data_IF_352208066538
#
_entry.id   IF_352208066538
#
_cell.length_a   1.000
_cell.length_b   1.000
_cell.length_c   1.000
_cell.angle_alpha   90.00
_cell.angle_beta   90.00
_cell.angle_gamma   90.00
#
_symmetry.space_group_name_H-M   'P 1'
#
loop_
_entity.id
_entity.type
_entity.pdbx_description
1 polymer ?
#
# COMPACT_ATOMS: atom_id res chain seq x y z
N UNK A 1 -12.64 -11.04 -15.88
CA UNK A 1 -11.45 -11.50 -16.09
C UNK A 1 -10.62 -12.53 -15.51
N UNK A 2 -9.67 -13.44 -16.86
CA UNK A 2 -9.56 -15.18 -16.09
C UNK A 2 -9.20 -14.62 -14.48
N UNK A 3 -8.53 -13.70 -13.79
CA UNK A 3 -8.53 -13.41 -12.46
C UNK A 3 -9.28 -13.65 -11.41
N UNK A 4 -10.72 -13.45 -12.42
CA UNK A 4 -11.98 -13.15 -11.78
C UNK A 4 -12.41 -14.87 -11.41
N UNK A 5 -12.35 -15.64 -12.57
CA UNK A 5 -12.85 -16.43 -12.05
C UNK A 5 -11.50 -17.58 -11.60
N UNK A 6 -10.44 -16.93 -10.91
CA UNK A 6 -10.06 -18.13 -9.85
C UNK A 6 -10.30 -17.25 -8.53
N UNK A 7 -9.95 -16.15 -8.58
CA UNK A 7 -10.36 -15.28 -7.25
C UNK A 7 -11.49 -14.60 -7.57
N UNK A 8 -12.69 -14.65 -7.19
CA UNK A 8 -14.07 -13.84 -6.88
C UNK A 8 -13.74 -12.67 -5.56
N UNK A 9 -14.45 -12.05 -6.05
CA UNK A 9 -14.25 -10.61 -5.18
C UNK A 9 -15.44 -11.02 -3.88
N UNK A 10 -16.17 -11.72 -4.06
CA UNK A 10 -16.79 -12.34 -2.80
C UNK A 10 -16.45 -13.21 -2.35
N UNK A 11 -15.52 -14.14 -2.85
CA UNK A 11 -14.44 -15.15 -2.05
C UNK A 11 -13.26 -14.27 -1.26
N UNK A 12 -12.75 -13.72 -1.55
CA UNK A 12 -11.98 -12.68 -1.06
C UNK A 12 -12.33 -11.84 0.14
N UNK A 13 -13.29 -11.10 0.05
CA UNK A 13 -14.19 -10.45 0.91
C UNK A 13 -14.58 -11.95 2.18
N UNK A 14 -14.60 -12.90 1.94
CA UNK A 14 -15.21 -14.09 3.11
C UNK A 14 -13.61 -14.42 3.57
N UNK A 15 -12.85 -14.68 2.55
CA UNK A 15 -11.24 -14.68 3.32
C UNK A 15 -10.17 -14.02 2.75
N UNK A 16 -10.24 -12.83 3.19
CA UNK A 16 -9.56 -12.09 3.10
C UNK A 16 -7.36 -12.63 2.96
N UNK A 17 -7.56 -13.21 3.35
CA UNK A 17 -5.43 -13.81 3.20
C UNK A 17 -5.38 -14.42 2.20
N UNK A 18 -6.66 -15.03 0.88
CA UNK A 18 -6.18 -15.41 -0.10
C UNK A 18 -5.87 -14.41 -0.87
N UNK A 19 -5.70 -13.01 -0.97
CA UNK A 19 -5.37 -11.75 -1.60
C UNK A 19 -3.93 -11.91 -1.52
N UNK A 20 -3.29 -12.83 -0.29
CA UNK A 20 -1.34 -12.28 -0.30
C UNK A 20 -1.22 -13.07 -1.09
N UNK A 21 -1.78 -14.63 -1.38
CA UNK A 21 -1.20 -15.66 -2.72
C UNK A 21 -1.53 -14.76 -3.86
N UNK A 22 -2.59 -14.39 -3.88
CA UNK A 22 -3.34 -13.99 -5.61
C UNK A 22 -1.90 -12.94 -5.48
N UNK A 23 -1.67 -11.37 -4.82
CA UNK A 23 -0.95 -10.50 -5.21
C UNK A 23 0.27 -11.23 -5.28
N UNK A 24 0.93 -11.96 -4.11
CA UNK A 24 2.32 -12.69 -4.64
C UNK A 24 2.42 -13.08 -5.69
N UNK A 25 1.78 -13.80 -6.28
CA UNK A 25 1.28 -14.93 -7.47
C UNK A 25 1.75 -13.57 -8.88
N UNK A 26 0.38 -12.67 -8.83
CA UNK A 26 0.52 -11.74 -9.72
C UNK A 26 2.02 -11.14 -9.74
N UNK A 27 2.49 -10.30 -8.50
CA UNK A 27 3.71 -9.41 -8.15
C UNK A 27 4.82 -10.39 -8.82
N UNK A 28 4.80 -11.78 -8.71
CA UNK A 28 5.84 -12.68 -9.97
C UNK A 28 6.15 -12.69 -11.05
N UNK A 29 4.74 -12.64 -11.67
CA UNK A 29 4.33 -12.91 -13.04
C UNK A 29 4.55 -11.25 -13.83
N UNK A 30 4.52 -10.06 -12.90
CA UNK A 30 4.76 -8.82 -13.27
C UNK A 30 5.99 -8.48 -13.27
N UNK A 31 7.09 -9.39 -12.08
CA UNK A 31 8.05 -8.88 -12.37
C UNK A 31 8.84 -9.03 -13.58
N UNK A 32 8.92 -10.53 -13.81
CA UNK A 32 9.67 -11.41 -14.97
C UNK A 32 8.57 -10.42 -16.25
N UNK A 33 7.45 -10.17 -16.95
CA UNK A 33 6.67 -9.54 -17.43
C UNK A 33 7.65 -7.83 -17.90
N UNK A 34 7.82 -7.47 -16.87
CA UNK A 34 8.03 -6.13 -16.48
C UNK A 34 9.55 -5.90 -17.53
N UNK A 35 10.38 -7.05 -16.53
CA UNK A 35 11.94 -7.30 -16.88
C UNK A 35 12.02 -7.52 -18.48
N UNK A 36 10.94 -8.11 -18.67
CA UNK A 36 10.87 -9.14 -20.35
C UNK A 36 10.78 -7.97 -21.35
N UNK A 37 10.18 -6.93 -21.26
CA UNK A 37 9.64 -6.16 -22.13
C UNK A 37 10.31 -4.94 -21.84
N UNK A 38 11.05 -4.46 -20.76
CA UNK A 38 11.55 -3.06 -20.05
C UNK A 38 12.08 -2.74 -18.79
N UNK A 39 13.30 -4.01 -19.34
CA UNK A 39 14.28 -4.30 -18.05
C UNK A 39 15.09 -3.05 -17.39
N UNK A 40 15.27 -1.84 -17.65
CA UNK A 40 15.49 -0.97 -17.36
C UNK A 40 14.60 -0.10 -16.35
N UNK A 41 13.46 -0.63 -16.83
CA UNK A 41 11.76 0.57 -16.04
C UNK A 41 11.42 -0.38 -15.34
N UNK A 42 11.88 -1.59 -15.19
CA UNK A 42 10.85 -2.77 -14.65
C UNK A 42 10.68 -2.55 -13.41
N UNK A 43 10.79 -1.95 -12.51
CA UNK A 43 10.31 -0.93 -11.31
C UNK A 43 9.36 -0.56 -10.71
N UNK A 44 9.11 0.20 -12.00
CA UNK A 44 8.03 1.51 -12.16
C UNK A 44 6.77 0.37 -12.88
N UNK A 45 7.15 -0.05 -14.20
CA UNK A 45 6.39 -1.24 -14.64
C UNK A 45 5.79 -1.78 -14.23
N UNK A 46 6.44 -2.62 -12.87
CA UNK A 46 5.92 -4.20 -12.27
C UNK A 46 4.99 -3.35 -11.53
N UNK A 47 4.57 -2.22 -10.67
CA UNK A 47 3.85 -2.09 -9.74
C UNK A 47 2.55 -1.47 -10.65
N UNK A 48 2.65 -0.60 -11.73
CA UNK A 48 1.82 -0.50 -12.68
C UNK A 48 0.92 -1.69 -13.30
N UNK A 49 1.82 -2.67 -14.02
CA UNK A 49 0.92 -3.93 -14.54
C UNK A 49 0.20 -4.36 -13.13
N UNK A 50 0.95 -4.57 -11.73
CA UNK A 50 -0.05 -4.88 -10.64
C UNK A 50 -1.08 -4.34 -10.38
N UNK A 51 -1.06 -3.68 -10.64
CA UNK A 51 -2.42 -2.45 -10.40
C UNK A 51 -3.28 -2.85 -11.69
N UNK A 52 -3.24 -2.63 -12.57
CA UNK A 52 -4.03 -3.17 -13.67
C UNK A 52 -4.62 -4.62 -13.81
N UNK A 53 -3.94 -5.45 -13.19
CA UNK A 53 -4.40 -7.08 -13.02
C UNK A 53 -5.34 -7.53 -11.73
N UNK A 54 -4.74 -6.21 -10.55
CA UNK A 54 -6.04 -6.49 -9.42
C UNK A 54 -6.66 -5.14 -9.28
N UNK A 55 -6.64 -4.33 -10.29
CA UNK A 55 -8.03 -3.30 -10.13
C UNK A 55 -9.54 -4.25 -10.21
N UNK A 56 -9.48 -4.66 -11.13
CA UNK A 56 -11.09 -5.38 -11.56
C UNK A 56 -11.48 -6.05 -10.28
N UNK A 57 -10.80 -7.07 -9.27
CA UNK A 57 -10.99 -7.20 -8.00
C UNK A 57 -10.96 -6.49 -7.18
N UNK A 58 -10.46 -5.40 -6.75
CA UNK A 58 -10.29 -4.40 -5.72
C UNK A 58 -11.61 -3.39 -6.35
N UNK A 59 -11.87 -3.50 -7.50
CA UNK A 59 -13.22 -2.30 -8.00
C UNK A 59 -14.25 -2.98 -7.50
N UNK A 60 -14.66 -4.22 -7.21
CA UNK A 60 -15.60 -4.93 -7.03
C UNK A 60 -15.50 -5.24 -5.74
N UNK A 61 -14.47 -5.15 -5.15
CA UNK A 61 -14.35 -4.86 -3.19
C UNK A 61 -15.14 -4.02 -2.68
N UNK A 62 -15.02 -2.76 -3.61
CA UNK A 62 -15.09 -1.46 -3.26
C UNK A 62 -16.89 -1.37 -3.57
N UNK A 63 -17.18 -1.55 -4.22
CA UNK A 63 -18.70 -1.85 -5.04
C UNK A 63 -19.48 -2.73 -3.88
N UNK A 64 -19.10 -3.99 -3.33
CA UNK A 64 -19.98 -4.31 -2.40
C UNK A 64 -19.44 -4.05 -1.03
N UNK A 65 -18.50 -3.16 -0.48
CA UNK A 65 -18.61 -1.97 0.53
C UNK A 65 -19.41 -1.53 0.33
N UNK A 66 -19.29 -0.26 -0.49
CA UNK A 66 -20.53 0.36 -0.64
C UNK A 66 -22.04 0.26 -0.64
N UNK A 67 -22.14 -1.02 -1.42
CA UNK A 67 -23.44 -1.22 -1.40
C UNK A 67 -23.87 -2.00 -0.02
N UNK A 68 -22.98 -2.49 1.07
CA UNK A 68 -23.43 -2.74 2.76
C UNK A 68 -23.08 -1.53 3.26
N UNK A 69 -22.85 -0.72 3.04
CA UNK A 69 -23.26 0.90 3.16
C UNK A 69 -24.64 1.46 3.15
N UNK A 70 -25.38 1.54 1.56
CA UNK A 70 -26.76 1.41 1.07
C UNK A 70 -27.32 0.83 1.94
N UNK A 71 -27.70 -0.13 2.28
CA UNK A 71 -28.41 -1.40 3.10
C UNK A 71 -28.88 -0.80 4.23
N UNK A 72 -27.71 -0.27 4.88
CA UNK A 72 -27.59 0.39 6.31
C UNK A 72 -28.19 1.22 6.34
N UNK A 73 -28.22 1.94 5.47
CA UNK A 73 -29.06 3.37 5.40
C UNK A 73 -30.36 3.10 4.74
N UNK A 74 -30.82 2.46 4.23
CA UNK A 74 -32.15 1.91 3.93
C UNK A 74 -32.96 1.52 4.84
N UNK A 75 -32.31 0.26 5.73
CA UNK A 75 -32.33 -0.28 6.30
C UNK A 75 -32.41 -0.04 7.95
N UNK A 76 -31.67 1.49 8.45
CA UNK A 76 -31.20 1.76 9.88
C UNK A 76 -30.51 0.14 10.49
N UNK A 77 -29.72 -0.46 9.77
CA UNK A 77 -28.69 -1.39 10.48
C UNK A 77 -27.68 -0.45 10.93
N UNK A 78 -26.85 -0.57 12.33
CA UNK A 78 -26.40 0.29 12.97
C UNK A 78 -24.52 -0.63 13.24
N UNK A 79 -24.28 -0.85 11.76
CA UNK A 79 -22.96 -1.28 11.71
C UNK A 79 -21.76 -0.30 12.34
N UNK A 80 -20.53 -0.52 13.20
CA UNK A 80 -19.89 0.14 13.38
C UNK A 80 -18.98 0.54 12.55
N UNK A 81 -17.96 1.99 12.01
CA UNK A 81 -16.99 2.26 11.24
C UNK A 81 -16.15 0.85 10.85
N UNK A 82 -15.95 0.23 11.78
CA UNK A 82 -14.64 -0.77 11.90
C UNK A 82 -15.42 -2.03 11.45
N UNK A 83 -16.48 -2.47 12.03
CA UNK A 83 -17.51 -3.56 11.28
C UNK A 83 -17.72 -3.46 9.70
N UNK A 84 -17.56 -2.24 8.94
CA UNK A 84 -17.46 -2.43 7.32
C UNK A 84 -16.75 -1.74 6.67
N UNK A 85 -15.31 -2.06 7.22
CA UNK A 85 -13.93 -1.85 6.39
C UNK A 85 -13.02 -2.56 6.87
N UNK A 86 -13.30 -3.28 7.89
CA UNK A 86 -12.29 -4.16 8.90
C UNK A 86 -11.87 -5.39 7.39
N UNK A 87 -12.70 -5.87 6.76
CA UNK A 87 -12.60 -6.85 6.09
C UNK A 87 -11.58 -6.30 4.53
N UNK A 88 -12.03 -4.91 4.00
CA UNK A 88 -11.22 -3.73 2.73
C UNK A 88 -9.89 -3.74 3.32
N UNK A 89 -9.44 -3.63 4.77
CA UNK A 89 -8.27 -3.04 5.21
C UNK A 89 -7.30 -4.69 5.47
N UNK A 90 -7.95 -5.57 5.64
CA UNK A 90 -7.13 -6.76 6.00
C UNK A 90 -6.71 -7.07 4.17
N UNK A 91 -7.77 -7.08 3.57
CA UNK A 91 -7.12 -7.67 1.83
C UNK A 91 -5.99 -6.28 1.43
N UNK A 92 -6.05 -4.82 1.62
CA UNK A 92 -4.95 -4.25 1.89
C UNK A 92 -3.99 -4.56 2.09
N UNK A 93 -3.51 -5.01 3.81
CA UNK A 93 -2.87 -5.61 4.10
C UNK A 93 -2.50 -6.56 3.69
N UNK A 94 -3.08 -7.80 2.73
CA UNK A 94 -2.44 -8.95 2.68
C UNK A 94 -2.27 -8.53 1.07
N UNK A 95 -2.73 -7.49 0.20
CA UNK A 95 -2.03 -7.30 -0.96
C UNK A 95 -0.29 -6.76 -0.93
N UNK A 96 -0.49 -5.71 0.08
CA UNK A 96 0.44 -5.11 0.54
C UNK A 96 1.79 -6.07 0.63
N UNK A 97 1.64 -7.09 1.70
CA UNK A 97 2.03 -8.44 2.30
C UNK A 97 2.86 -9.40 0.91
N UNK A 98 1.71 -9.94 0.58
CA UNK A 98 2.20 -10.22 -0.84
C UNK A 98 2.99 -9.87 -1.50
N UNK A 99 2.47 -8.77 -1.96
CA UNK A 99 3.44 -8.23 -2.95
C UNK A 99 4.92 -7.84 -2.34
N UNK A 100 4.79 -7.46 -1.35
CA UNK A 100 6.35 -7.25 -0.34
C UNK A 100 6.91 -8.95 -0.31
N UNK A 101 6.53 -9.97 -0.20
CA UNK A 101 7.21 -11.09 0.27
C UNK A 101 7.92 -11.48 -1.33
N UNK A 102 6.89 -11.32 -2.26
CA UNK A 102 7.33 -11.66 -3.75
C UNK A 102 8.48 -10.77 -4.11
N UNK A 103 8.30 -9.47 -4.02
CA UNK A 103 9.66 -8.88 -4.45
C UNK A 103 11.33 -8.96 -3.23
N UNK A 104 10.89 -9.63 -2.16
CA UNK A 104 11.67 -9.75 -1.20
C UNK A 104 12.27 -11.37 -1.31
N UNK A 105 11.71 -12.23 -1.96
CA UNK A 105 12.15 -13.22 -2.52
C UNK A 105 12.86 -13.23 -3.39
N UNK A 106 12.61 -12.52 -4.61
CA UNK A 106 13.05 -12.20 -5.72
C UNK A 106 14.00 -11.51 -5.51
N UNK A 107 14.21 -10.60 -4.98
CA UNK A 107 15.97 -9.97 -4.41
C UNK A 107 16.80 -10.46 -3.21
N UNK A 108 16.08 -11.25 -2.74
CA UNK A 108 17.22 -12.20 -2.45
C UNK A 108 18.27 -12.92 -3.14
N UNK A 109 17.13 -13.71 -3.88
CA UNK A 109 17.56 -14.94 -4.66
C UNK A 109 17.84 -14.79 -6.16
N UNK A 110 17.68 -13.32 -6.97
CA UNK A 110 17.81 -12.96 -8.04
C UNK A 110 19.49 -12.94 -8.05
N UNK A 111 20.57 -12.50 -9.20
CA UNK A 111 21.65 -12.03 -9.54
C UNK A 111 21.72 -10.56 -9.32
N UNK A 112 23.25 -10.09 -8.60
CA UNK A 112 22.82 -8.52 -8.71
C UNK A 112 22.39 -7.72 -9.36
N UNK A 113 22.94 -8.08 -10.44
CA UNK A 113 23.19 -7.17 -12.21
C UNK A 113 21.40 -7.05 -12.16
N UNK A 114 21.08 -8.66 -12.23
CA UNK A 114 19.01 -8.52 -11.97
C UNK A 114 18.38 -7.40 -11.40
N UNK A 115 18.75 -7.01 -10.05
CA UNK A 115 18.23 -6.50 -9.31
C UNK A 115 18.89 -4.78 -9.38
N UNK A 116 20.18 -4.67 -9.60
CA UNK A 116 20.32 -3.45 -9.90
C UNK A 116 19.62 -2.68 -11.07
N UNK A 117 19.50 -3.51 -12.04
CA UNK A 117 19.26 -3.36 -13.35
C UNK A 117 17.60 -2.78 -13.28
N UNK A 118 16.62 -3.89 -12.79
CA UNK A 118 15.31 -3.64 -12.73
C UNK A 118 14.82 -2.84 -11.45
N UNK A 119 15.51 -2.40 -9.99
CA UNK A 119 14.91 -1.86 -9.22
C UNK A 119 15.51 -0.59 -9.08
N UNK A 120 16.90 -0.28 -9.78
CA UNK A 120 17.29 0.97 -10.34
C UNK A 120 16.26 2.33 -9.78
N UNK A 121 15.43 2.35 -9.51
CA UNK A 121 14.75 3.54 -9.07
C UNK A 121 14.36 3.32 -7.51
N UNK A 122 13.91 1.80 -7.10
CA UNK A 122 13.70 1.78 -5.89
C UNK A 122 15.04 2.15 -5.31
N UNK A 123 16.17 1.62 -5.96
CA UNK A 123 17.36 1.84 -4.96
C UNK A 123 17.46 3.33 -5.44
N UNK A 124 17.13 4.04 -6.05
CA UNK A 124 17.10 5.43 -6.41
C UNK A 124 16.65 6.01 -5.01
N UNK A 125 15.20 6.19 -4.95
CA UNK A 125 14.39 6.32 -3.48
C UNK A 125 14.98 6.00 -2.54
N UNK A 126 15.35 4.50 -1.99
CA UNK A 126 16.17 4.04 -1.22
C UNK A 126 17.12 5.08 -0.66
N UNK A 127 17.76 5.62 -1.74
CA UNK A 127 19.35 6.69 -1.51
C UNK A 127 19.06 8.09 -1.02
N UNK A 128 17.84 8.40 -1.86
CA UNK A 128 17.11 9.67 -1.69
C UNK A 128 16.95 9.65 0.00
N UNK A 129 16.27 9.12 0.59
CA UNK A 129 15.75 9.01 2.14
C UNK A 129 17.00 8.47 3.13
N UNK A 130 17.82 7.81 2.67
CA UNK A 130 18.90 7.32 3.52
C UNK A 130 20.49 7.70 2.49
N UNK A 131 20.46 9.20 2.58
CA UNK A 131 21.84 9.12 2.20
C UNK A 131 23.20 9.20 2.72
N UNK A 132 24.11 8.30 1.99
CA UNK A 132 25.31 7.71 2.87
C UNK A 132 26.24 8.50 3.99
N UNK A 133 25.94 9.50 3.75
CA UNK A 133 26.00 10.78 4.97
C UNK A 133 25.61 10.53 6.40
N UNK A 134 24.27 10.26 6.46
CA UNK A 134 23.26 10.46 7.31
C UNK A 134 23.65 8.68 8.31
N UNK A 135 24.70 8.72 8.89
CA UNK A 135 24.60 7.67 10.26
C UNK A 135 24.29 8.33 11.32
N UNK A 136 23.13 7.48 11.12
CA UNK A 136 22.01 7.60 12.13
C UNK A 136 22.84 7.24 13.58
N UNK A 137 23.63 8.02 14.29
CA UNK A 137 24.17 7.78 15.33
C UNK A 137 23.78 8.82 16.06
N UNK A 138 22.29 8.71 16.80
CA UNK A 138 21.66 8.79 18.25
C UNK A 138 22.27 10.73 18.99
N UNK A 139 22.55 11.53 17.94
CA UNK A 139 23.02 12.81 18.54
C UNK A 139 22.50 13.81 17.31
N UNK A 140 21.59 14.94 17.51
CA UNK A 140 20.71 15.78 17.04
C UNK A 140 19.89 15.39 15.93
N UNK A 141 18.63 15.20 16.81
CA UNK A 141 17.29 15.54 16.68
C UNK A 141 17.25 16.95 15.97
N UNK A 142 17.41 16.74 14.42
CA UNK A 142 17.26 17.78 14.12
C UNK A 142 15.28 18.58 13.73
N UNK A 143 14.68 19.17 14.39
CA UNK A 143 13.29 19.37 13.37
C UNK A 143 13.10 19.43 12.01
N UNK A 144 13.71 18.79 11.16
CA UNK A 144 13.98 19.06 9.63
C UNK A 144 14.24 17.62 9.43
N UNK A 145 14.38 16.75 10.08
CA UNK A 145 14.18 15.38 10.05
C UNK A 145 12.92 14.80 10.11
N UNK A 146 12.21 14.92 11.17
CA UNK A 146 10.68 14.62 11.39
C UNK A 146 10.10 15.52 9.77
N UNK A 147 10.20 16.59 9.85
CA UNK A 147 9.81 17.23 9.21
C UNK A 147 9.21 16.52 7.56
N UNK A 148 11.03 16.17 6.94
CA UNK A 148 11.40 15.33 6.24
C UNK A 148 10.36 14.11 5.84
N UNK A 149 10.59 13.21 6.89
CA UNK A 149 9.61 12.16 7.04
C UNK A 149 8.08 12.36 6.88
N UNK A 150 7.60 12.94 7.40
CA UNK A 150 6.34 13.42 7.56
C UNK A 150 5.60 14.12 6.48
N UNK A 151 6.58 14.60 5.54
CA UNK A 151 6.27 15.48 4.37
C UNK A 151 6.09 14.46 3.53
N UNK A 152 7.36 13.57 3.25
CA UNK A 152 7.35 12.53 2.42
C UNK A 152 6.08 11.34 2.36
N UNK A 153 5.83 10.84 3.69
CA UNK A 153 4.45 10.30 4.19
C UNK A 153 3.38 10.68 3.79
N UNK A 154 3.26 12.37 4.07
CA UNK A 154 2.29 12.90 3.80
C UNK A 154 1.61 13.04 2.15
N UNK A 155 2.71 12.88 1.38
CA UNK A 155 2.45 12.98 -0.20
C UNK A 155 2.24 11.30 -0.85
N UNK A 156 2.55 10.54 -0.09
CA UNK A 156 2.19 9.18 -0.51
C UNK A 156 1.06 8.86 0.10
N UNK A 157 0.44 9.14 1.15
CA UNK A 157 -0.70 9.17 1.24
C UNK A 157 -1.79 10.02 0.60
N UNK A 158 -1.50 11.40 0.33
CA UNK A 158 -2.17 11.88 -0.68
C UNK A 158 -2.49 12.02 -1.98
N UNK A 159 -1.15 10.84 -2.36
CA UNK A 159 -1.34 10.47 -3.88
C UNK A 159 -1.80 8.76 -3.57
N UNK A 160 -2.14 8.42 -2.97
CA UNK A 160 -3.06 7.30 -2.50
C UNK A 160 -4.46 7.49 -2.58
N UNK A 161 -5.14 8.28 -1.68
CA UNK A 161 -6.11 8.77 -1.55
C UNK A 161 -6.50 9.30 -3.26
N UNK A 162 -5.56 10.56 -4.16
CA UNK A 162 -6.16 11.19 -5.08
C UNK A 162 -6.27 10.36 -6.49
N UNK A 163 -4.85 9.21 -6.35
CA UNK A 163 -5.36 8.22 -7.67
C UNK A 163 -6.24 7.45 -7.05
N UNK A 164 -6.69 6.66 -5.71
CA UNK A 164 -7.80 5.69 -5.55
C UNK A 164 -9.13 6.53 -5.90
N UNK A 165 -9.07 8.04 -5.61
CA UNK A 165 -10.63 8.38 -5.95
C UNK A 165 -10.38 8.89 -7.20
N UNK A 166 -9.65 9.23 -8.66
CA UNK A 166 -9.84 8.96 -9.38
C UNK A 166 -9.77 7.63 -10.30
N UNK A 167 -9.26 6.75 -10.21
CA UNK A 167 -9.11 5.33 -10.66
C UNK A 167 -10.00 4.57 -10.24
N UNK A 168 -10.20 5.08 -8.83
CA UNK A 168 -11.36 3.55 -7.75
C UNK A 168 -9.98 2.84 -7.56
N UNK A 169 -9.03 2.83 -8.14
CA UNK A 169 -7.91 1.73 -7.15
C UNK A 169 -6.27 2.11 -7.67
N UNK A 170 -6.58 3.35 -7.75
CA UNK A 170 -5.40 4.08 -7.98
C UNK A 170 -4.21 3.64 -7.06
N UNK A 171 -4.52 3.24 -5.46
CA UNK A 171 -3.78 3.55 -4.31
C UNK A 171 -2.89 1.85 -4.66
N UNK A 172 -3.24 1.00 -5.27
CA UNK A 172 -2.43 0.07 -5.80
C UNK A 172 -0.96 0.25 -6.14
N UNK A 173 -1.22 0.79 -6.91
CA UNK A 173 0.30 1.30 -7.05
C UNK A 173 1.40 1.90 -6.46
N UNK A 174 0.83 2.66 -5.71
CA UNK A 174 1.30 3.54 -4.64
C UNK A 174 2.03 2.22 -3.45
N UNK A 175 1.20 1.46 -3.08
CA UNK A 175 1.12 0.24 -2.21
C UNK A 175 2.78 -0.36 -2.90
N UNK A 176 1.92 -0.66 -4.37
CA UNK A 176 2.73 -2.12 -4.59
C UNK A 176 4.48 -1.13 -4.57
N UNK A 177 4.42 -0.09 -5.53
CA UNK A 177 5.71 0.52 -5.14
C UNK A 177 6.23 0.47 -3.95
N UNK A 178 5.50 1.29 -2.30
CA UNK A 178 6.07 1.25 -1.31
C UNK A 178 6.71 0.07 -0.68
N UNK A 179 6.00 -1.41 -1.23
CA UNK A 179 5.62 -2.67 -0.88
C UNK A 179 7.71 -2.96 -1.38
N UNK A 180 8.06 -2.36 -2.81
CA UNK A 180 9.16 -3.02 -3.59
C UNK A 180 9.86 -2.00 -3.07
N UNK A 181 9.64 -1.04 -2.72
CA UNK A 181 11.32 -0.31 -1.70
C UNK A 181 11.25 -0.74 -0.93
N UNK A 182 10.41 -0.89 0.13
CA UNK A 182 10.75 -1.89 1.58
C UNK A 182 11.47 -3.44 1.58
N UNK A 183 11.30 -4.20 0.62
CA UNK A 183 12.10 -5.24 0.35
C UNK A 183 13.48 -5.22 -0.67
N UNK A 184 13.43 -4.22 -1.20
CA UNK A 184 15.03 -3.98 -1.60
C UNK A 184 15.54 -3.81 -0.47
N UNK A 185 15.13 -3.09 -0.08
CA UNK A 185 16.30 -2.10 1.32
C UNK A 185 16.66 -3.08 2.50
N UNK A 186 15.62 -4.13 2.53
CA UNK A 186 15.68 -5.33 3.52
C UNK A 186 16.72 -6.62 3.05
N UNK A 187 16.40 -6.42 1.85
CA UNK A 187 17.01 -7.64 0.97
C UNK A 187 18.53 -7.01 0.72
N UNK A 188 18.18 -5.85 0.66
CA UNK A 188 19.91 -5.30 0.86
C UNK A 188 21.16 -5.75 1.30
N UNK A 189 20.55 -5.36 2.87
CA UNK A 189 21.53 -6.44 4.27
C UNK A 189 21.76 -7.80 4.06
N UNK A 190 21.38 -8.61 3.64
CA UNK A 190 21.09 -9.95 3.53
C UNK A 190 22.12 -10.68 2.39
N UNK A 191 21.97 -9.89 1.19
CA UNK A 191 22.52 -10.08 0.07
C UNK A 191 24.05 -9.58 0.18
N UNK A 192 24.76 -8.51 1.49
CA UNK A 192 25.42 -8.05 1.59
C UNK A 192 26.45 -8.82 3.17
N UNK A 193 25.79 -9.91 3.04
CA UNK A 193 26.25 -10.96 4.50
C UNK A 193 25.86 -10.34 5.53
N UNK A 194 25.19 -8.90 5.60
CA UNK A 194 24.71 -8.05 7.11
C UNK A 194 23.74 -8.41 7.72
N UNK A 195 23.52 -9.70 8.18
CA UNK A 195 22.31 -10.65 8.54
C UNK A 195 22.22 -10.08 10.36
N UNK A 196 23.36 -9.06 11.01
CA UNK A 196 22.61 -8.64 12.44
C UNK A 196 22.04 -7.05 11.98
N UNK A 197 22.28 -6.27 10.84
CA UNK A 197 21.92 -5.18 10.22
C UNK A 197 20.59 -5.39 9.91
N UNK A 198 20.46 -6.52 8.98
CA UNK A 198 18.95 -6.66 8.47
C UNK A 198 17.81 -6.60 9.87
N UNK A 199 18.36 -7.61 11.21
CA UNK A 199 17.41 -7.93 11.96
C UNK A 199 17.59 -6.65 12.72
N UNK A 200 18.32 -5.46 13.29
CA UNK A 200 17.96 -4.30 14.00
C UNK A 200 17.37 -3.51 13.12
N UNK A 201 17.51 -3.48 11.60
CA UNK A 201 16.92 -2.41 10.73
C UNK A 201 15.75 -2.86 10.72
N UNK A 202 15.37 -3.98 10.77
CA UNK A 202 13.59 -4.79 10.58
C UNK A 202 13.38 -4.46 11.96
N UNK A 203 13.67 -4.88 13.12
CA UNK A 203 13.27 -4.16 14.80
C UNK A 203 13.01 -3.07 14.55
N UNK A 204 14.58 -1.86 13.96
CA UNK A 204 13.99 -0.86 14.26
C UNK A 204 12.68 -0.42 13.18
N UNK A 205 12.66 -0.74 12.38
CA UNK A 205 11.23 -0.47 11.36
C UNK A 205 10.31 -0.62 11.63
N UNK A 206 9.67 -2.01 11.99
CA UNK A 206 8.22 -2.59 12.95
C UNK A 206 7.41 -1.67 13.66
N UNK A 207 7.84 -0.45 14.67
CA UNK A 207 7.01 0.50 15.30
C UNK A 207 6.57 1.11 14.55
N UNK A 208 6.96 1.89 13.17
CA UNK A 208 6.52 2.95 12.74
C UNK A 208 5.75 2.48 10.90
N UNK A 209 6.66 1.84 10.67
CA UNK A 209 6.24 1.28 8.87
C UNK A 209 4.42 1.02 9.44
N UNK A 210 4.08 -0.19 10.09
CA UNK A 210 3.00 -0.72 9.76
C UNK A 210 1.69 0.55 9.87
N UNK A 211 2.37 1.65 11.09
CA UNK A 211 1.35 2.81 11.36
C UNK A 211 1.09 3.53 10.06
N UNK A 212 2.55 3.60 8.89
CA UNK A 212 2.20 4.57 7.99
C UNK A 212 1.67 3.89 6.71
N UNK A 213 1.92 2.39 6.86
CA UNK A 213 1.61 1.78 5.71
C UNK A 213 -0.15 2.18 5.49
N UNK A 214 -0.69 1.73 7.21
CA UNK A 214 -2.08 1.54 7.59
C UNK A 214 -2.63 3.51 7.41
N UNK A 215 -1.82 4.43 6.97
CA UNK A 215 -2.11 5.82 7.06
C UNK A 215 -2.08 5.61 5.04
N UNK A 216 -1.67 4.91 4.76
CA UNK A 216 -1.44 4.56 3.30
C UNK A 216 -2.85 4.38 2.86
N UNK A 217 -3.07 2.90 3.58
CA UNK A 217 -4.57 2.52 3.29
C UNK A 217 -5.99 3.00 3.35
N UNK A 218 -5.51 3.37 4.80
CA UNK A 218 -6.96 4.42 4.81
C UNK A 218 -7.03 5.52 4.01
N UNK A 219 -6.24 6.34 3.40
CA UNK A 219 -6.28 7.35 2.19
C UNK A 219 -6.81 6.73 0.65
N UNK A 220 -6.17 5.27 0.90
CA UNK A 220 -6.74 4.45 -0.71
C UNK A 220 -8.32 3.93 -0.95
N UNK A 221 -8.61 3.49 0.70
CA UNK A 221 -9.87 3.10 0.89
C UNK A 221 -10.56 4.43 0.75
N UNK A 222 -10.71 5.36 1.65
CA UNK A 222 -11.27 6.55 1.19
C UNK A 222 -11.51 7.15 -0.08
N UNK A 223 -10.30 7.08 -0.65
CA UNK A 223 -10.53 7.54 -2.59
C UNK A 223 -11.53 6.77 -2.81
N UNK A 224 -11.03 5.51 -3.13
CA UNK A 224 -11.83 4.13 -3.98
C UNK A 224 -13.42 4.03 -3.42
N UNK A 225 -13.73 4.09 -2.42
CA UNK A 225 -14.95 4.07 -1.70
C UNK A 225 -16.30 5.71 -2.28
N UNK A 226 -15.02 6.49 -2.18
CA UNK A 226 -15.68 7.80 -2.44
C UNK A 226 -15.48 8.23 -4.11
N UNK A 227 -15.13 7.30 -4.49
CA UNK A 227 -14.69 7.70 -6.28
C UNK A 227 -16.36 6.23 -6.54
N UNK A 228 -16.35 5.48 -5.82
CA UNK A 228 -17.52 4.67 -6.13
C UNK A 228 -18.94 5.30 -5.92
N UNK A 229 -19.23 5.82 -5.15
CA UNK A 229 -20.35 6.59 -4.03
C UNK A 229 -20.62 7.89 -5.00
N UNK A 230 -19.61 8.67 -5.60
CA UNK A 230 -19.40 9.66 -6.61
C UNK A 230 -20.48 8.86 -7.99
N UNK A 231 -20.32 8.18 -8.05
CA UNK A 231 -20.63 7.23 -9.24
C UNK A 231 -22.12 6.59 -9.67
N UNK A 232 -21.98 6.41 -8.09
CA UNK A 232 -23.50 5.20 -7.87
C UNK A 232 -24.33 5.98 -7.40
N UNK A 233 -24.01 6.71 -6.07
CA UNK A 233 -25.03 7.48 -5.59
C UNK A 233 -25.99 9.00 -5.99
N UNK A 234 -26.83 9.85 -6.15
CA UNK A 234 -27.21 10.27 -6.09
C UNK A 234 -26.81 11.96 -5.31
N UNK A 235 -26.05 12.60 -5.59
CA UNK A 235 -25.62 13.80 -4.98
C UNK A 235 -26.34 14.30 -3.81
N UNK A 236 -25.81 14.48 -2.80
CA UNK A 236 -26.26 15.03 -1.57
C UNK A 236 -27.60 13.79 -0.80
N UNK A 237 -27.63 12.70 -0.89
CA UNK A 237 -28.63 11.50 -1.13
C UNK A 237 -28.05 11.29 1.00
N UNK A 238 -28.78 10.53 1.45
CA UNK A 238 -28.24 9.83 2.52
C UNK A 238 -27.33 8.85 2.19
N UNK A 239 -27.25 8.22 1.59
CA UNK A 239 -26.38 7.19 1.02
C UNK A 239 -25.10 8.14 1.22
N UNK A 240 -25.09 8.88 -0.14
CA UNK A 240 -23.68 9.51 -0.61
C UNK A 240 -23.14 10.18 0.71
N UNK A 241 -24.16 11.11 1.34
CA UNK A 241 -23.30 11.44 3.15
C UNK A 241 -22.71 10.61 3.60
N UNK A 242 -23.33 9.25 3.78
CA UNK A 242 -23.11 8.22 4.93
C UNK A 242 -21.22 7.61 4.37
N UNK A 243 -21.19 7.47 2.82
CA UNK A 243 -19.78 7.50 2.34
C UNK A 243 -18.90 8.60 2.02
N UNK A 244 -19.31 9.88 2.32
CA UNK A 244 -18.45 10.99 2.44
C UNK A 244 -17.77 11.15 3.58
N UNK A 245 -18.98 10.52 4.68
CA UNK A 245 -18.61 10.73 6.11
C UNK A 245 -17.35 9.82 6.31
N UNK A 246 -17.41 8.64 5.99
CA UNK A 246 -16.44 7.87 6.45
C UNK A 246 -15.48 7.52 5.41
N UNK A 247 -15.40 8.27 4.17
CA UNK A 247 -14.02 8.70 3.64
C UNK A 247 -13.35 9.68 4.25
N UNK A 248 -14.24 10.86 5.03
CA UNK A 248 -13.31 12.22 5.95
C UNK A 248 -13.06 11.54 7.22
N UNK A 249 -12.95 10.63 7.81
CA UNK A 249 -13.21 9.56 9.00
C UNK A 249 -11.53 8.76 8.49
N UNK A 250 -11.53 8.34 7.59
CA UNK A 250 -10.57 7.70 7.19
C UNK A 250 -9.56 8.18 6.58
N UNK A 251 -9.64 9.85 5.88
CA UNK A 251 -8.40 10.39 5.88
C UNK A 251 -7.87 11.01 7.34
N UNK A 252 -8.70 10.98 8.36
CA UNK A 252 -8.41 12.16 9.58
C UNK A 252 -7.40 10.80 10.11
N UNK A 253 -8.15 9.42 10.07
CA UNK A 253 -7.29 8.31 10.68
C UNK A 253 -5.98 8.32 10.17
N UNK A 254 -5.87 8.48 8.63
CA UNK A 254 -4.60 8.50 7.60
C UNK A 254 -3.54 9.70 8.26
N UNK A 255 -3.90 10.95 7.96
CA UNK A 255 -3.27 11.87 8.76
C UNK A 255 -2.97 12.11 10.37
N UNK A 256 -3.55 11.06 11.06
CA UNK A 256 -3.33 11.44 12.78
C UNK A 256 -2.37 10.03 12.22
N UNK A 257 -2.60 8.79 11.86
CA UNK A 257 -1.47 7.81 11.56
C UNK A 257 -0.01 8.59 11.02
N UNK A 258 0.33 8.94 9.69
CA UNK A 258 1.19 9.60 9.66
C UNK A 258 2.05 10.71 10.18
N UNK A 259 1.09 11.11 11.01
CA UNK A 259 1.80 11.86 12.01
C UNK A 259 2.54 11.10 13.13
N UNK A 260 1.91 10.41 13.80
CA UNK A 260 2.29 9.58 15.19
C UNK A 260 3.26 8.32 14.50
N UNK A 261 2.93 7.96 13.25
CA UNK A 261 4.32 6.82 12.46
C UNK A 261 5.60 8.00 12.64
N UNK A 262 5.92 9.25 11.79
CA UNK A 262 7.29 9.93 11.66
C UNK A 262 7.31 10.14 13.09
N UNK A 263 6.55 10.65 14.05
CA UNK A 263 6.91 10.29 15.48
C UNK A 263 7.74 8.98 16.07
N UNK A 264 6.88 8.39 15.57
CA UNK A 264 7.94 6.70 16.00
C UNK A 264 9.02 6.71 15.73
N UNK A 265 9.15 6.72 14.25
CA UNK A 265 10.40 6.60 13.12
C UNK A 265 11.50 7.45 14.17
N UNK A 266 10.90 8.39 14.40
CA UNK A 266 12.39 9.80 15.00
C UNK A 266 12.73 9.27 16.10
N UNK A 267 11.53 8.81 17.27
CA UNK A 267 11.79 8.89 18.97
C UNK A 267 12.49 7.70 19.14
N UNK A 268 12.03 6.19 18.71
CA UNK A 268 12.29 4.59 18.84
C UNK A 268 13.37 4.43 17.76
#
# INVERSE_FOLDING_TARGET
MVLESIFSAKTLERKPVDMLFLSMIVTLVCIYVSYMIFPEYAGIIMPLLVTVTISPVMFKIFRIEEQTEREQAEHKINKSFWDRHDETIIIFTMFFVGSFLAVFFVAILAPGVFIEQSFSQQIGAINAINPPTASFTGAVISPSILEIIVWNNMKVMFFSFLLSFLIGTGALFILSWNASILAIYLASFIRQGLYNDFFLKSVGIAPHAPVEIFAYFFAGIAGGILSVGIIREKLNSREFLLVFKDSLIMLALAFGAVIFGGLLEVFI
#
